data_IF_481206943847
#
_entry.id   IF_481206943847
#
_cell.length_a   1.000
_cell.length_b   1.000
_cell.length_c   1.000
_cell.angle_alpha   90.00
_cell.angle_beta   90.00
_cell.angle_gamma   90.00
#
_symmetry.space_group_name_H-M   'P 1'
#
loop_
_entity.id
_entity.type
_entity.pdbx_description
1 polymer ?
#
# COMPACT_ATOMS: atom_id res chain seq x y z
N UNK A 1 -6.76 4.19 17.21
CA UNK A 1 -5.17 2.86 17.23
C UNK A 1 -4.07 3.50 15.52
N UNK A 2 -3.14 3.21 16.42
CA UNK A 2 -1.54 3.76 15.59
C UNK A 2 -1.89 2.82 13.93
N UNK A 3 -0.98 3.35 13.07
CA UNK A 3 -1.23 2.14 11.86
C UNK A 3 -0.25 1.25 12.02
N UNK A 4 -0.83 -0.56 12.02
CA UNK A 4 0.24 -1.66 11.87
C UNK A 4 1.16 -1.35 10.84
N UNK A 5 2.38 -1.36 11.30
CA UNK A 5 4.01 -1.06 9.37
C UNK A 5 3.51 -2.98 8.98
N UNK A 6 3.50 -3.13 7.55
CA UNK A 6 3.49 -3.90 7.55
C UNK A 6 4.71 -5.08 7.40
N UNK A 7 4.53 -6.30 7.23
CA UNK A 7 5.42 -7.36 7.39
C UNK A 7 6.42 -7.42 6.19
N UNK A 8 7.72 -7.96 6.06
CA UNK A 8 8.28 -8.05 4.99
C UNK A 8 9.33 -9.28 4.94
N UNK A 9 8.93 -9.87 5.81
CA UNK A 9 9.17 -11.96 5.75
C UNK A 9 8.69 -12.50 5.14
N UNK A 10 9.43 -13.94 5.26
CA UNK A 10 9.27 -14.38 3.73
C UNK A 10 7.62 -15.16 3.90
N UNK A 11 7.19 -15.52 3.22
CA UNK A 11 5.77 -16.42 3.25
C UNK A 11 4.47 -15.44 3.31
N UNK A 12 4.90 -14.15 3.34
CA UNK A 12 3.83 -12.77 3.24
C UNK A 12 4.01 -12.26 1.99
N UNK A 13 2.63 -11.78 1.86
CA UNK A 13 2.06 -11.72 0.56
C UNK A 13 1.35 -10.02 0.84
N UNK A 14 1.99 -8.87 0.46
CA UNK A 14 1.40 -7.20 0.31
C UNK A 14 0.39 -7.56 -0.42
N UNK A 15 -0.81 -7.13 -0.37
CA UNK A 15 -1.89 -6.55 -1.42
C UNK A 15 -1.64 -5.27 -1.63
N UNK A 16 -1.56 -4.31 -2.43
CA UNK A 16 -1.47 -2.74 -2.74
C UNK A 16 -2.96 -2.54 -3.69
N UNK A 17 -3.81 -1.74 -3.48
CA UNK A 17 -4.45 -1.17 -4.31
C UNK A 17 -5.08 0.26 -4.40
N UNK A 18 -5.43 0.73 -5.14
CA UNK A 18 -5.61 2.08 -4.46
C UNK A 18 -7.41 2.65 -4.61
N UNK A 19 -7.35 2.77 -3.54
CA UNK A 19 -9.13 3.41 -3.27
C UNK A 19 -9.47 4.95 -3.62
N UNK A 20 -10.90 5.00 -3.67
CA UNK A 20 -11.62 6.00 -4.44
C UNK A 20 -11.18 6.33 -5.47
N UNK A 21 -12.03 7.35 -5.84
CA UNK A 21 -12.07 7.95 -7.52
C UNK A 21 -12.98 7.75 -8.00
N UNK A 22 -13.61 7.75 -9.29
CA UNK A 22 -14.29 7.11 -10.28
C UNK A 22 -13.22 6.62 -11.14
N UNK A 23 -12.85 5.49 -10.84
CA UNK A 23 -12.19 4.76 -11.67
C UNK A 23 -12.64 4.27 -13.19
N UNK A 24 -12.41 5.85 -13.97
CA UNK A 24 -12.85 5.64 -15.75
C UNK A 24 -12.58 4.32 -16.37
N UNK A 25 -11.23 3.74 -15.83
CA UNK A 25 -10.78 2.61 -16.71
C UNK A 25 -10.68 1.25 -15.08
N UNK A 26 -10.66 0.20 -16.29
CA UNK A 26 -10.86 -1.16 -15.29
C UNK A 26 -9.34 -1.80 -14.88
N UNK A 27 -8.35 -1.29 -16.22
CA UNK A 27 -7.35 -1.38 -15.99
C UNK A 27 -6.39 -0.42 -14.23
N UNK A 28 -7.01 0.25 -14.26
CA UNK A 28 -6.82 1.34 -12.47
C UNK A 28 -7.33 0.54 -11.49
N UNK A 29 -8.24 -0.38 -11.54
CA UNK A 29 -8.26 -1.10 -10.23
C UNK A 29 -8.00 -2.57 -10.13
N UNK A 30 -6.44 -2.33 -10.46
CA UNK A 30 -5.63 -3.47 -9.91
C UNK A 30 -5.15 -3.42 -8.82
N UNK A 31 -5.44 -4.37 -8.01
CA UNK A 31 -4.53 -4.60 -6.82
C UNK A 31 -3.38 -5.34 -7.27
N UNK A 32 -2.41 -5.15 -6.58
CA UNK A 32 -1.19 -5.53 -7.16
C UNK A 32 -0.39 -5.96 -5.94
N UNK A 33 -0.70 -7.55 -5.94
CA UNK A 33 0.23 -8.81 -4.77
C UNK A 33 1.42 -8.22 -4.87
N UNK A 34 2.14 -8.32 -4.04
CA UNK A 34 3.46 -8.80 -3.60
C UNK A 34 3.58 -9.91 -2.86
N UNK A 35 4.10 -10.87 -3.09
CA UNK A 35 5.25 -11.98 -2.10
C UNK A 35 6.06 -11.66 -2.32
N UNK A 36 6.66 -11.24 -0.74
CA UNK A 36 7.72 -11.33 -0.46
C UNK A 36 8.98 -12.27 -0.73
N UNK A 37 8.31 -13.43 -0.93
CA UNK A 37 9.37 -14.58 -1.44
C UNK A 37 9.76 -14.42 -2.82
N UNK A 38 9.06 -13.45 -3.49
CA UNK A 38 9.74 -12.87 -5.32
C UNK A 38 10.54 -11.92 -4.82
N UNK A 39 10.85 -10.94 -3.59
CA UNK A 39 11.91 -9.85 -3.20
C UNK A 39 13.27 -10.28 -2.85
N UNK A 40 14.51 -10.12 -3.68
CA UNK A 40 15.47 -10.25 -2.52
C UNK A 40 15.66 -9.71 -1.36
N UNK A 41 16.56 -9.83 -0.50
CA UNK A 41 17.09 -8.90 0.51
C UNK A 41 17.04 -7.79 0.09
N UNK A 42 17.87 -7.03 -0.38
CA UNK A 42 18.44 -5.18 -1.15
C UNK A 42 16.78 -5.15 -1.56
N UNK A 43 15.93 -5.98 -2.01
CA UNK A 43 14.63 -5.54 -1.96
C UNK A 43 13.80 -4.98 -0.81
N UNK A 44 13.86 -6.36 -0.19
CA UNK A 44 13.04 -6.27 0.81
C UNK A 44 13.28 -5.16 1.93
N UNK A 45 14.59 -5.03 1.75
CA UNK A 45 14.95 -3.82 3.04
C UNK A 45 14.57 -2.33 2.36
N UNK A 46 15.05 -2.26 0.93
CA UNK A 46 14.05 -1.00 0.22
C UNK A 46 12.46 -0.51 0.39
N UNK A 47 11.68 -1.84 0.34
CA UNK A 47 10.39 -2.17 0.70
C UNK A 47 10.17 -1.49 2.09
N UNK A 48 10.85 -2.19 3.25
CA UNK A 48 10.86 -1.99 4.33
C UNK A 48 10.77 -0.16 4.53
N UNK A 49 12.04 0.25 4.40
CA UNK A 49 12.37 2.07 4.14
C UNK A 49 10.97 2.68 3.73
N UNK A 50 10.37 2.05 2.66
CA UNK A 50 9.31 2.84 1.59
C UNK A 50 8.08 2.85 2.49
N UNK A 51 7.73 1.73 3.27
CA UNK A 51 6.67 1.47 4.08
C UNK A 51 6.75 1.96 5.40
N UNK A 52 8.21 2.46 5.93
CA UNK A 52 8.52 3.63 6.97
C UNK A 52 8.01 5.24 6.71
N UNK A 53 7.95 5.21 5.32
CA UNK A 53 8.06 6.31 5.07
C UNK A 53 6.04 6.35 4.55
N UNK A 54 5.81 5.57 4.35
CA UNK A 54 4.30 5.28 4.02
C UNK A 54 3.63 5.95 5.68
N UNK A 55 4.15 4.64 6.67
CA UNK A 55 3.47 5.24 8.30
C UNK A 55 3.35 6.68 8.60
N UNK A 56 4.00 7.46 8.27
CA UNK A 56 4.48 8.92 8.63
C UNK A 56 3.09 9.77 8.40
N UNK A 57 2.55 9.22 6.94
CA UNK A 57 1.30 10.00 6.62
C UNK A 57 -0.05 8.92 6.53
N UNK A 58 -0.09 7.93 7.31
CA UNK A 58 -0.58 6.88 7.30
C UNK A 58 -2.28 7.11 8.18
N UNK A 59 -3.20 7.26 7.75
CA UNK A 59 -4.56 7.35 7.92
C UNK A 59 -4.79 6.35 9.26
N UNK A 60 -5.19 6.81 10.32
CA UNK A 60 -6.48 6.10 11.16
C UNK A 60 -7.28 6.20 10.31
N UNK A 61 -8.65 4.60 10.65
CA UNK A 61 -9.36 3.72 9.81
C UNK A 61 -10.45 5.08 9.05
N UNK A 62 -10.76 5.27 8.23
CA UNK A 62 -11.64 6.17 7.80
C UNK A 62 -13.00 5.98 8.19
N UNK A 63 -13.33 7.26 8.86
CA UNK A 63 -14.87 7.75 9.29
C UNK A 63 -14.85 7.87 7.84
N UNK A 64 -16.39 7.01 7.40
CA UNK A 64 -17.48 7.21 6.50
C UNK A 64 -17.82 8.52 6.07
N UNK A 65 -17.42 9.33 4.60
CA UNK A 65 -17.96 10.13 4.53
C UNK A 65 -16.60 10.99 3.79
N UNK A 66 -15.61 10.91 3.85
CA UNK A 66 -14.51 12.06 3.59
C UNK A 66 -14.13 11.93 1.88
N UNK A 67 -15.39 12.49 1.46
CA UNK A 67 -15.37 12.70 -0.30
C UNK A 67 -14.60 11.94 -1.51
N UNK A 68 -14.15 12.77 -2.52
CA UNK A 68 -13.62 11.91 -3.23
C UNK A 68 -12.35 11.75 -3.30
N UNK A 69 -11.65 11.36 -2.15
CA UNK A 69 -9.82 11.59 -1.88
C UNK A 69 -9.77 10.19 -2.05
N UNK A 70 -8.50 10.18 -2.72
CA UNK A 70 -7.80 8.38 -3.16
C UNK A 70 -6.74 8.23 -2.13
N UNK A 71 -6.61 6.80 -1.56
CA UNK A 71 -5.51 6.33 -0.81
C UNK A 71 -5.01 5.31 -1.54
N UNK A 72 -3.59 5.16 -1.50
CA UNK A 72 -3.27 3.53 -1.73
C UNK A 72 -4.03 2.83 0.03
N UNK A 73 -4.07 1.48 -0.51
CA UNK A 73 -4.11 0.53 0.77
C UNK A 73 -3.31 -0.56 0.67
N UNK A 74 -2.63 -1.03 1.44
CA UNK A 74 -1.82 -2.40 1.72
C UNK A 74 -2.28 -2.92 2.76
N UNK A 75 -2.35 -4.49 2.38
CA UNK A 75 -3.53 -5.23 3.12
C UNK A 75 -1.97 -6.13 3.15
N UNK A 76 -2.56 -6.79 4.22
CA UNK A 76 -1.49 -8.61 4.55
C UNK A 76 -2.35 -9.50 5.58
N UNK A 77 -2.36 -10.68 5.42
CA UNK A 77 -3.01 -11.48 6.35
C UNK A 77 -2.44 -11.34 7.75
N UNK A 78 -3.76 -11.24 8.46
CA UNK A 78 -3.69 -10.79 10.07
C UNK A 78 -3.58 -9.78 10.20
N UNK A 79 -3.26 -8.46 9.14
CA UNK A 79 -3.71 -6.99 9.47
C UNK A 79 -5.37 -7.19 10.18
N UNK A 80 -5.36 -6.13 11.33
CA UNK A 80 -6.72 -5.68 11.44
C UNK A 80 -7.26 -5.13 10.66
N UNK A 81 -6.55 -3.62 10.11
CA UNK A 81 -7.04 -3.27 9.12
C UNK A 81 -5.73 -2.90 7.86
N UNK A 82 -6.26 -2.59 6.93
CA UNK A 82 -4.87 -2.33 5.63
C UNK A 82 -4.15 -0.48 6.64
N UNK A 83 -2.92 -1.12 6.09
CA UNK A 83 -2.40 0.78 6.17
C UNK A 83 -2.96 1.01 4.51
N UNK A 84 -3.38 2.34 5.16
CA UNK A 84 -3.89 3.77 4.20
C UNK A 84 -3.06 4.93 4.24
N UNK A 85 -2.87 5.01 3.20
CA UNK A 85 -1.64 6.55 2.66
C UNK A 85 -2.87 7.68 1.76
N UNK A 86 -2.70 8.73 2.01
CA UNK A 86 -3.29 9.68 0.82
C UNK A 86 -2.75 9.33 -0.09
N UNK A 87 -3.38 9.40 -1.43
CA UNK A 87 -2.44 9.36 -2.61
C UNK A 87 -1.73 10.58 -2.97
N UNK A 88 -1.74 12.03 -2.41
CA UNK A 88 -1.07 12.99 -2.34
C UNK A 88 0.27 13.20 -1.78
N UNK A 89 0.07 11.96 -0.61
CA UNK A 89 1.40 11.87 0.65
C UNK A 89 2.35 10.35 -0.07
N UNK A 90 1.64 9.72 -0.82
CA UNK A 90 2.49 8.15 -1.37
C UNK A 90 3.31 8.40 -1.70
N UNK A 91 4.86 7.90 -1.25
CA UNK A 91 5.79 7.58 -2.11
C UNK A 91 5.58 7.50 -3.43
N UNK A 92 6.45 7.77 -4.40
CA UNK A 92 6.19 7.90 -6.14
C UNK A 92 6.65 6.47 -6.44
N UNK A 93 7.61 5.53 -5.69
CA UNK A 93 7.65 4.40 -5.48
C UNK A 93 6.36 3.37 -5.31
N UNK A 94 5.49 3.71 -4.53
CA UNK A 94 4.34 3.42 -4.30
C UNK A 94 3.19 3.33 -5.02
N UNK A 95 3.59 4.57 -6.18
CA UNK A 95 2.86 4.70 -7.14
C UNK A 95 3.10 4.28 -7.98
N UNK A 96 4.74 3.91 -8.68
CA UNK A 96 5.11 3.07 -9.52
C UNK A 96 5.03 1.77 -9.17
N UNK A 97 4.74 1.05 -8.08
CA UNK A 97 4.69 -0.45 -7.86
C UNK A 97 3.31 -0.85 -7.99
N UNK A 98 2.41 0.47 -7.91
CA UNK A 98 1.22 -0.07 -8.12
C UNK A 98 0.72 0.15 -9.63
N UNK A 99 1.17 0.75 -10.28
CA UNK A 99 1.14 1.32 -11.78
C UNK A 99 1.80 -0.43 -12.67
N UNK A 100 3.21 -0.63 -12.20
CA UNK A 100 4.29 -1.18 -13.26
C UNK A 100 4.15 -2.12 -12.69
N UNK A 101 4.30 -2.98 -11.36
CA UNK A 101 4.62 -4.01 -10.39
C UNK A 101 6.19 -3.78 -10.23
N UNK A 102 6.78 -3.22 -10.12
CA UNK A 102 8.12 -2.80 -10.08
C UNK A 102 8.68 -1.78 -8.63
N UNK A 103 9.55 -2.17 -7.82
CA UNK A 103 10.39 -1.86 -6.59
C UNK A 103 11.15 -1.29 -7.04
#
# INVERSE_FOLDING_TARGET
MSPQRPPVELGVTLRLAREGGVAAFPAMRRERQLPMDALDDAQRLHLRALLDQCLVHALPRPQAGGGDRRYFSIAWDGASEPLRIPEEHAPAEIVRLWKQGTL
#
